data_IF_382488239396
#
_entry.id   IF_382488239396
#
_cell.length_a   1.000
_cell.length_b   1.000
_cell.length_c   1.000
_cell.angle_alpha   90.00
_cell.angle_beta   90.00
_cell.angle_gamma   90.00
#
_symmetry.space_group_name_H-M   'P 1'
#
loop_
_entity.id
_entity.type
_entity.pdbx_description
1 polymer ?
#
# COMPACT_ATOMS: atom_id res chain seq x y z
N UNK A 1 -18.73 -2.16 18.60
CA UNK A 1 -17.44 -3.76 18.83
C UNK A 1 -17.07 -4.62 17.53
N UNK A 2 -16.33 -3.24 16.82
CA UNK A 2 -16.09 -4.12 15.47
C UNK A 2 -15.20 -3.10 14.70
N UNK A 3 -13.84 -2.65 15.23
CA UNK A 3 -13.06 -1.99 15.34
C UNK A 3 -11.76 -2.89 15.03
N UNK A 4 -11.67 -4.37 15.77
CA UNK A 4 -10.69 -5.83 15.59
C UNK A 4 -10.94 -6.08 14.18
N UNK A 5 -12.18 -6.61 13.73
CA UNK A 5 -12.47 -6.81 12.27
C UNK A 5 -11.94 -6.06 11.18
N UNK A 6 -11.70 -4.45 11.36
CA UNK A 6 -11.17 -3.45 10.74
C UNK A 6 -9.42 -3.51 10.55
N UNK A 7 -8.77 -4.03 11.90
CA UNK A 7 -7.75 -3.70 11.92
C UNK A 7 -7.17 -4.58 11.62
N UNK A 8 -7.73 -6.47 11.53
CA UNK A 8 -7.46 -7.60 10.57
C UNK A 8 -7.34 -7.22 9.26
N UNK A 9 -8.23 -6.63 8.76
CA UNK A 9 -8.44 -6.46 7.59
C UNK A 9 -7.71 -5.22 7.07
N UNK A 10 -7.22 -4.47 7.75
CA UNK A 10 -5.91 -3.35 7.41
C UNK A 10 -4.82 -4.05 7.54
N UNK A 11 -4.31 -4.76 8.28
CA UNK A 11 -3.32 -5.66 8.43
C UNK A 11 -2.62 -6.72 7.53
N UNK A 12 -4.13 -7.42 6.86
CA UNK A 12 -3.72 -8.18 6.07
C UNK A 12 -3.73 -7.46 4.93
N UNK A 13 -4.54 -6.70 4.80
CA UNK A 13 -4.16 -5.79 3.12
C UNK A 13 -3.24 -5.04 2.57
N UNK A 14 -2.35 -4.83 3.86
CA UNK A 14 -1.07 -4.33 3.86
C UNK A 14 0.11 -5.02 3.53
N UNK A 15 -0.24 -6.33 4.45
CA UNK A 15 0.69 -7.51 4.14
C UNK A 15 0.69 -7.95 2.41
N UNK A 16 -0.60 -8.43 2.26
CA UNK A 16 -0.56 -8.61 0.55
C UNK A 16 -0.20 -8.29 -0.29
N UNK A 17 -0.18 -6.54 -0.30
CA UNK A 17 0.50 -5.11 -0.81
C UNK A 17 2.02 -5.14 -0.99
N UNK A 18 2.12 -5.86 0.27
CA UNK A 18 3.78 -5.89 0.34
C UNK A 18 4.59 -6.46 -0.72
N UNK A 19 3.83 -8.37 -0.26
CA UNK A 19 4.06 -9.23 -0.70
C UNK A 19 4.25 -9.13 -2.24
N UNK A 20 2.82 -8.33 -2.99
CA UNK A 20 2.71 -8.23 -4.81
C UNK A 20 3.69 -7.21 -4.93
N UNK A 21 3.89 -5.75 -4.31
CA UNK A 21 5.59 -5.35 -4.54
C UNK A 21 6.44 -6.00 -4.64
N UNK A 22 6.77 -6.83 -3.50
CA UNK A 22 8.25 -7.69 -3.64
C UNK A 22 8.45 -8.73 -4.42
N UNK A 23 7.23 -8.89 -5.46
CA UNK A 23 7.31 -10.18 -6.17
C UNK A 23 7.19 -9.21 -8.30
N UNK A 24 7.17 -7.82 -7.81
CA UNK A 24 7.39 -7.14 -9.36
C UNK A 24 8.56 -6.95 -9.65
N UNK A 25 9.44 -7.25 -10.49
CA UNK A 25 10.59 -6.70 -10.92
C UNK A 25 10.93 -5.17 -10.59
N UNK A 26 11.82 -4.73 -10.34
CA UNK A 26 12.33 -3.47 -9.59
C UNK A 26 12.51 -2.14 -10.20
N UNK A 27 12.63 -2.50 -11.87
CA UNK A 27 11.66 -1.23 -13.09
C UNK A 27 10.67 -1.42 -12.89
N UNK A 28 9.59 -2.03 -12.70
CA UNK A 28 8.14 -2.05 -12.67
C UNK A 28 7.69 -1.36 -11.41
N UNK A 29 8.70 -1.32 -10.18
CA UNK A 29 8.52 -0.97 -9.46
C UNK A 29 8.96 0.70 -8.94
N UNK A 30 10.52 1.06 -9.59
CA UNK A 30 10.99 2.35 -10.45
C UNK A 30 10.17 3.32 -11.26
N UNK A 31 8.47 2.60 -11.46
CA UNK A 31 7.90 3.45 -12.77
C UNK A 31 8.10 4.75 -12.76
N UNK A 32 7.56 6.01 -13.77
CA UNK A 32 7.34 7.25 -12.89
C UNK A 32 5.39 7.16 -12.34
N UNK A 33 4.96 6.18 -13.13
CA UNK A 33 3.51 6.42 -12.45
C UNK A 33 3.64 5.50 -10.94
N UNK A 34 4.27 4.92 -10.29
CA UNK A 34 4.43 4.41 -9.43
C UNK A 34 5.18 5.20 -7.83
N UNK A 35 5.98 6.27 -8.91
CA UNK A 35 6.32 7.09 -7.97
C UNK A 35 5.02 8.25 -7.48
N UNK A 36 3.99 8.70 -8.63
CA UNK A 36 3.10 9.49 -8.40
C UNK A 36 1.94 8.70 -7.27
N UNK A 37 2.02 7.75 -8.01
CA UNK A 37 1.30 6.53 -6.90
C UNK A 37 1.06 6.40 -5.45
N UNK A 38 2.64 6.33 -5.53
CA UNK A 38 3.24 7.26 -3.53
C UNK A 38 3.08 8.12 -3.19
N UNK A 39 3.23 9.20 -3.86
CA UNK A 39 2.89 10.20 -3.88
C UNK A 39 0.97 10.89 -3.36
N UNK A 40 0.55 10.09 -4.17
CA UNK A 40 -0.74 10.60 -3.98
C UNK A 40 -1.24 9.53 -2.65
N UNK A 41 -0.52 8.29 -2.48
CA UNK A 41 -0.65 7.46 -1.28
C UNK A 41 -0.53 8.69 0.05
N UNK A 42 1.11 9.12 0.34
CA UNK A 42 1.69 10.13 1.14
C UNK A 42 0.57 10.71 1.59
N UNK A 43 0.17 11.42 0.22
CA UNK A 43 -1.11 12.66 0.60
C UNK A 43 -1.90 12.18 1.45
N UNK A 44 -2.32 10.57 0.68
CA UNK A 44 -4.40 10.57 0.97
C UNK A 44 -3.91 9.99 3.15
N UNK A 45 -2.67 9.23 3.26
CA UNK A 45 -2.47 9.04 4.33
C UNK A 45 -1.55 9.84 5.18
N UNK A 46 -1.00 10.88 4.77
CA UNK A 46 -0.90 12.20 5.58
C UNK A 46 -2.11 12.82 5.95
N UNK A 47 -3.04 13.05 5.40
CA UNK A 47 -4.31 13.93 5.92
C UNK A 47 -4.90 13.20 6.90
N UNK A 48 -4.90 12.11 8.08
CA UNK A 48 -5.55 11.86 8.97
C UNK A 48 -4.80 12.13 9.83
#
# INVERSE_FOLDING_TARGET
KSRFMLDIRRKFFTMRVVEHCNRLPREAVETPSLEIFKVKLDRALGSL
#
